data_IF_519686357292
#
_entry.id   IF_519686357292
#
_cell.length_a   1.000
_cell.length_b   1.000
_cell.length_c   1.000
_cell.angle_alpha   90.00
_cell.angle_beta   90.00
_cell.angle_gamma   90.00
#
_symmetry.space_group_name_H-M   'P 1'
#
loop_
_entity.id
_entity.type
_entity.pdbx_description
1 polymer ?
#
# COMPACT_ATOMS: atom_id res chain seq x y z
N UNK A 1 25.38 6.94 6.76
CA UNK A 1 23.88 6.87 6.63
C UNK A 1 23.06 8.41 6.32
N UNK A 2 22.79 8.50 5.88
CA UNK A 2 21.57 9.30 5.97
C UNK A 2 20.51 8.95 6.89
N UNK A 3 20.27 9.54 7.74
CA UNK A 3 19.11 9.26 9.01
C UNK A 3 17.51 10.19 8.16
N UNK A 4 16.79 9.77 7.32
CA UNK A 4 15.44 10.27 7.09
C UNK A 4 14.03 9.90 8.09
N UNK A 5 13.51 10.68 8.03
CA UNK A 5 12.09 10.04 9.30
C UNK A 5 10.80 11.08 8.09
N UNK A 6 10.85 11.52 7.53
CA UNK A 6 9.83 12.35 6.49
C UNK A 6 10.17 12.62 5.16
N UNK A 7 9.20 12.11 4.12
CA UNK A 7 9.22 12.46 2.92
C UNK A 7 10.11 13.54 2.20
N UNK A 8 10.07 14.68 2.90
CA UNK A 8 10.58 15.66 2.58
C UNK A 8 12.69 15.81 2.50
N UNK A 9 12.65 14.73 3.49
CA UNK A 9 14.13 14.85 3.89
C UNK A 9 14.39 13.36 3.03
N UNK A 10 13.48 12.38 2.77
CA UNK A 10 13.97 11.55 2.00
C UNK A 10 13.82 11.90 0.34
N UNK A 11 13.45 12.71 -0.19
CA UNK A 11 12.96 13.70 -1.61
C UNK A 11 14.48 14.22 -1.87
N UNK A 12 15.02 14.78 -0.69
CA UNK A 12 16.49 15.50 -0.70
C UNK A 12 17.33 14.93 -0.92
N UNK A 13 17.38 13.18 -0.51
CA UNK A 13 18.49 12.51 -1.06
C UNK A 13 18.85 12.06 -2.31
N UNK A 14 20.09 12.34 -3.18
CA UNK A 14 20.25 12.25 -3.88
C UNK A 14 21.66 10.86 -4.12
N UNK A 15 21.79 10.76 -3.29
CA UNK A 15 23.29 10.15 -3.15
C UNK A 15 23.52 9.27 -1.76
N UNK A 16 24.81 8.84 -1.64
CA UNK A 16 24.97 7.69 -0.35
C UNK A 16 24.26 6.80 0.05
N UNK A 17 24.09 6.37 1.27
CA UNK A 17 23.74 4.99 2.33
C UNK A 17 22.17 5.95 2.81
N UNK A 18 21.32 4.96 2.57
CA UNK A 18 19.87 5.88 3.45
C UNK A 18 19.80 4.97 4.49
N UNK A 19 18.58 5.18 5.40
CA UNK A 19 18.14 4.71 6.08
C UNK A 19 17.24 5.33 6.93
N UNK A 20 15.89 5.19 6.59
CA UNK A 20 14.41 5.46 6.61
C UNK A 20 13.28 4.97 7.31
N UNK A 21 13.05 5.75 8.21
CA UNK A 21 12.19 5.64 9.36
C UNK A 21 10.90 6.59 9.26
N UNK A 22 9.92 6.14 8.56
CA UNK A 22 9.11 7.10 8.51
C UNK A 22 7.56 6.91 9.12
N UNK A 23 7.98 6.38 10.23
CA UNK A 23 6.65 5.95 11.38
C UNK A 23 7.04 5.14 12.86
N UNK A 24 6.58 5.34 13.62
CA UNK A 24 6.97 5.08 14.69
C UNK A 24 6.90 3.42 14.88
N UNK A 25 6.10 2.70 14.10
CA UNK A 25 6.39 0.92 14.08
C UNK A 25 6.06 0.77 12.72
N UNK A 26 4.86 0.65 12.50
CA UNK A 26 4.81 0.41 10.91
C UNK A 26 4.41 1.64 10.03
N UNK A 27 4.24 1.41 8.29
CA UNK A 27 3.91 2.30 8.03
C UNK A 27 2.64 2.62 7.43
N UNK A 28 1.23 3.22 7.38
CA UNK A 28 -0.17 3.24 7.10
C UNK A 28 -0.24 2.62 5.67
N UNK A 29 -1.86 1.60 5.87
CA UNK A 29 -2.41 1.48 4.34
C UNK A 29 -2.48 2.80 3.77
N UNK A 30 -1.91 2.66 2.25
CA UNK A 30 -2.41 3.62 1.29
C UNK A 30 -3.22 4.49 1.02
N UNK A 31 -4.47 3.88 1.66
CA UNK A 31 -5.68 4.78 2.02
C UNK A 31 -5.68 5.40 3.10
N UNK A 32 -4.75 5.32 4.37
CA UNK A 32 -4.52 6.12 5.16
C UNK A 32 -3.38 7.09 5.23
N UNK A 33 -2.35 6.61 4.17
CA UNK A 33 -1.34 7.55 4.06
C UNK A 33 -1.04 8.79 4.22
N UNK A 34 -0.42 9.53 5.14
CA UNK A 34 -0.08 10.94 5.39
C UNK A 34 0.69 11.43 3.84
N UNK A 35 0.92 13.03 3.56
CA UNK A 35 1.56 13.53 2.65
C UNK A 35 2.89 13.34 3.15
N UNK A 36 3.34 13.32 4.58
CA UNK A 36 4.48 13.23 4.76
C UNK A 36 5.11 11.45 4.87
N UNK A 37 4.57 11.29 4.49
CA UNK A 37 5.01 8.91 4.57
C UNK A 37 5.20 8.95 2.98
N UNK A 38 6.61 8.20 2.71
CA UNK A 38 6.67 8.30 1.24
C UNK A 38 5.70 6.99 0.75
N UNK A 39 5.27 6.97 -0.22
CA UNK A 39 4.49 5.99 -1.13
C UNK A 39 5.55 4.90 -1.47
N UNK A 40 5.18 3.54 -1.92
CA UNK A 40 6.13 2.24 -2.24
C UNK A 40 6.08 2.59 -3.40
N UNK A 41 5.88 2.95 -4.49
CA UNK A 41 6.51 3.43 -5.65
C UNK A 41 7.35 4.64 -5.27
N UNK A 42 7.19 5.29 -4.94
CA UNK A 42 8.62 6.43 -4.57
C UNK A 42 9.25 5.97 -3.74
N UNK A 43 9.59 4.97 -2.49
CA UNK A 43 10.95 4.55 -2.21
C UNK A 43 11.63 2.85 -3.35
N UNK A 44 10.63 2.84 -4.03
CA UNK A 44 11.18 1.79 -4.92
C UNK A 44 12.07 2.65 -5.98
N UNK A 45 11.25 3.47 -6.67
CA UNK A 45 12.19 4.78 -7.41
C UNK A 45 13.59 4.83 -6.75
N UNK A 46 13.22 5.48 -5.93
CA UNK A 46 14.67 6.07 -4.61
C UNK A 46 15.61 5.30 -5.22
N UNK A 47 15.28 3.83 -4.18
CA UNK A 47 15.77 2.96 -3.34
C UNK A 47 16.73 2.50 -5.56
N UNK A 48 16.02 2.19 -6.34
CA UNK A 48 16.71 1.55 -7.35
C UNK A 48 17.68 2.97 -8.00
N UNK A 49 17.21 4.18 -7.81
CA UNK A 49 17.75 5.79 -8.56
C UNK A 49 19.48 5.40 -7.70
N UNK A 50 19.19 4.59 -6.69
CA UNK A 50 20.84 5.22 -5.35
C UNK A 50 21.49 3.53 -5.73
N UNK A 51 20.68 2.77 -5.91
CA UNK A 51 21.62 1.51 -5.30
C UNK A 51 22.12 1.08 -6.85
N UNK A 52 21.59 1.60 -7.92
CA UNK A 52 22.18 1.05 -9.73
C UNK A 52 23.23 2.18 -9.80
N UNK A 53 23.95 3.36 -8.81
CA UNK A 53 24.91 3.49 -9.34
C UNK A 53 26.49 2.49 -8.26
N UNK A 54 25.76 2.02 -8.19
CA UNK A 54 26.87 0.78 -7.91
C UNK A 54 27.07 -0.12 -9.13
N UNK A 55 28.68 -0.01 -9.54
CA UNK A 55 29.35 -0.46 -10.73
C UNK A 55 29.25 -2.39 -10.53
N UNK A 56 29.55 -2.81 -9.09
CA UNK A 56 29.64 -4.30 -8.70
C UNK A 56 28.05 -4.74 -8.88
N UNK A 57 26.87 -3.61 -8.94
CA UNK A 57 25.28 -4.32 -8.95
C UNK A 57 24.72 -3.96 -7.73
N UNK A 58 23.65 -4.69 -7.60
CA UNK A 58 22.58 -4.26 -6.70
C UNK A 58 21.33 -5.72 -6.48
N UNK A 59 21.41 -5.89 -5.04
CA UNK A 59 19.90 -6.74 -4.78
C UNK A 59 19.13 -5.63 -3.90
N UNK A 60 17.81 -5.51 -4.04
CA UNK A 60 16.80 -4.61 -4.09
C UNK A 60 15.76 -6.08 -3.45
N UNK A 61 15.13 -5.93 -2.16
CA UNK A 61 14.35 -6.71 -1.51
C UNK A 61 13.10 -5.54 -1.14
N UNK A 62 11.59 -5.94 -1.79
CA UNK A 62 10.54 -4.88 -1.66
C UNK A 62 9.58 -5.53 -0.93
N UNK A 63 9.37 -5.23 0.42
CA UNK A 63 7.76 -6.07 1.29
C UNK A 63 6.97 -5.20 1.23
N UNK A 64 5.73 -5.85 1.20
CA UNK A 64 4.59 -5.11 0.93
C UNK A 64 3.32 -5.55 2.11
N UNK A 65 4.17 -5.43 3.41
CA UNK A 65 3.44 -6.17 4.61
C UNK A 65 2.18 -5.68 4.53
N UNK A 66 1.72 -4.36 4.45
CA UNK A 66 -0.08 -4.27 4.35
C UNK A 66 -0.85 -4.85 3.40
N UNK A 67 -0.50 -5.42 2.23
CA UNK A 67 -1.23 -6.53 1.68
C UNK A 67 -1.37 -7.54 2.45
N UNK A 68 -0.76 -8.36 3.19
CA UNK A 68 -1.38 -9.20 4.40
C UNK A 68 -2.04 -8.89 5.39
N UNK A 69 -1.75 -7.75 5.80
CA UNK A 69 -2.54 -7.76 6.79
C UNK A 69 -4.07 -7.17 7.13
N UNK A 70 -3.95 -6.59 5.26
CA UNK A 70 -5.34 -6.19 5.18
C UNK A 70 -6.43 -7.11 4.22
N UNK A 71 -5.50 -8.55 3.91
CA UNK A 71 -6.16 -9.53 4.10
C UNK A 71 -6.12 -10.94 5.11
N UNK A 72 -5.66 -10.34 5.92
CA UNK A 72 -5.79 -11.02 7.19
C UNK A 72 -7.37 -10.41 7.79
N UNK A 73 -7.42 -9.18 7.50
CA UNK A 73 -8.39 -8.35 8.45
C UNK A 73 -9.79 -8.60 7.36
N UNK A 74 -9.37 -9.25 6.53
CA UNK A 74 -10.64 -9.03 5.38
C UNK A 74 -11.14 -7.31 4.70
N UNK A 75 -9.79 -6.46 4.66
CA UNK A 75 -10.35 -4.92 4.92
C UNK A 75 -10.06 -4.75 3.15
N UNK A 76 -11.15 -5.08 2.56
CA UNK A 76 -11.08 -5.46 0.91
C UNK A 76 -10.56 -3.97 0.28
N UNK A 77 -11.10 -2.86 0.64
CA UNK A 77 -10.78 -1.46 0.31
C UNK A 77 -9.80 -1.12 0.55
N UNK A 78 -8.79 -1.08 2.12
CA UNK A 78 -7.23 -1.18 2.27
C UNK A 78 -6.48 -2.25 0.94
N UNK A 79 -6.83 -3.36 1.04
CA UNK A 79 -6.33 -4.29 0.25
C UNK A 79 -6.10 -3.96 -1.10
N UNK A 80 -7.51 -3.20 -1.56
CA UNK A 80 -7.43 -2.84 -3.17
C UNK A 80 -6.50 -1.79 -3.53
N UNK A 81 -6.54 -0.70 -2.78
CA UNK A 81 -5.43 0.36 -2.00
C UNK A 81 -4.14 0.03 -2.72
N UNK A 82 -3.52 -0.96 -1.63
CA UNK A 82 -2.06 -1.43 -1.33
C UNK A 82 -1.77 -2.13 -3.14
N UNK A 83 -2.20 -3.06 -3.32
CA UNK A 83 -2.27 -4.02 -4.42
C UNK A 83 -1.83 -3.03 -5.40
N UNK A 84 -2.59 -1.88 -5.89
CA UNK A 84 -2.35 -0.56 -6.66
C UNK A 84 -0.99 -0.27 -6.35
N UNK A 85 -0.47 -0.12 -5.29
CA UNK A 85 0.40 0.45 -4.86
C UNK A 85 1.48 -0.30 -5.16
N UNK A 86 1.55 -1.46 -5.20
CA UNK A 86 2.43 -2.70 -5.35
C UNK A 86 2.35 -3.03 -7.06
N UNK A 87 1.46 -2.86 -7.29
CA UNK A 87 2.01 -2.63 -9.38
C UNK A 87 2.51 -1.77 -9.51
N UNK A 88 2.14 -0.45 -8.95
CA UNK A 88 2.87 0.81 -9.89
C UNK A 88 4.45 -0.05 -9.43
N UNK A 89 4.65 0.18 -8.04
CA UNK A 89 5.92 -0.46 -8.06
C UNK A 89 6.88 -1.02 -8.43
N UNK A 90 6.09 -2.78 -8.89
CA UNK A 90 6.58 -3.65 -10.04
C UNK A 90 6.79 -2.70 -11.58
N UNK A 91 5.57 -2.09 -11.78
CA UNK A 91 5.94 -1.50 -12.71
C UNK A 91 6.98 -0.90 -13.32
N UNK A 92 7.62 0.01 -12.11
CA UNK A 92 9.11 0.79 -11.90
C UNK A 92 10.47 -0.02 -12.12
N UNK A 93 9.80 -1.16 -10.98
CA UNK A 93 11.41 -1.96 -11.01
C UNK A 93 11.58 -2.53 -12.97
N UNK A 94 10.13 -3.00 -13.32
CA UNK A 94 9.99 -3.31 -15.03
C UNK A 94 10.18 -2.65 -15.48
N UNK A 95 10.21 -1.47 -15.76
CA UNK A 95 10.81 -0.41 -16.29
C UNK A 95 12.06 -0.11 -16.70
N UNK A 96 12.50 -0.06 -15.23
CA UNK A 96 14.29 -0.43 -15.16
C UNK A 96 14.78 -1.49 -15.90
N UNK A 97 14.63 -2.68 -15.64
CA UNK A 97 14.75 -3.76 -15.98
C UNK A 97 14.91 -4.00 -17.95
N UNK A 98 13.72 -2.96 -18.35
CA UNK A 98 13.58 -2.86 -19.74
C UNK A 98 14.91 -2.54 -20.30
N UNK A 99 15.64 -1.21 -19.79
CA UNK A 99 16.68 -0.60 -20.52
C UNK A 99 18.38 -1.11 -19.73
N UNK A 100 18.33 -2.12 -18.38
CA UNK A 100 19.45 -2.54 -17.59
C UNK A 100 18.66 -4.13 -18.04
N UNK A 101 19.80 -4.84 -19.12
CA UNK A 101 19.64 -6.06 -19.65
C UNK A 101 20.15 -7.05 -18.47
N UNK A 102 20.84 -6.96 -18.08
CA UNK A 102 21.65 -8.02 -16.46
C UNK A 102 20.51 -7.66 -15.17
N UNK A 103 19.51 -6.88 -15.62
CA UNK A 103 18.05 -7.43 -14.30
C UNK A 103 17.39 -8.33 -14.50
N UNK A 104 17.41 -9.21 -13.23
CA UNK A 104 16.28 -10.25 -12.65
C UNK A 104 15.21 -9.30 -12.05
N UNK A 105 14.34 -9.32 -12.00
CA UNK A 105 12.77 -8.72 -11.51
C UNK A 105 12.11 -10.13 -11.03
N UNK A 106 12.40 -10.27 -9.78
CA UNK A 106 11.20 -11.52 -9.39
C UNK A 106 9.86 -10.88 -8.48
N UNK A 107 9.03 -11.45 -8.47
CA UNK A 107 7.26 -11.12 -8.16
C UNK A 107 7.03 -12.41 -7.49
N UNK A 108 6.67 -12.15 -6.29
CA UNK A 108 6.40 -14.08 -5.49
C UNK A 108 5.43 -13.61 -4.28
N UNK A 109 5.17 -14.45 -3.65
CA UNK A 109 3.82 -14.34 -2.97
C UNK A 109 4.56 -15.54 -1.48
N UNK A 110 4.75 -15.44 -0.55
CA UNK A 110 5.16 -15.80 0.33
C UNK A 110 4.06 -16.88 1.16
N UNK A 111 2.93 -16.46 1.26
CA UNK A 111 1.51 -17.28 1.28
C UNK A 111 0.68 -17.25 1.18
N UNK A 112 -0.58 -17.47 0.51
CA UNK A 112 -1.86 -17.48 0.07
C UNK A 112 -2.59 -16.86 1.74
N UNK A 113 -3.50 -15.87 1.99
CA UNK A 113 -4.48 -15.71 2.62
C UNK A 113 -5.99 -15.86 2.78
N UNK A 114 -7.01 -16.15 3.67
CA UNK A 114 -8.14 -16.87 4.02
C UNK A 114 -9.23 -16.33 2.60
N UNK A 115 -8.60 -15.56 1.82
CA UNK A 115 -9.67 -15.02 0.73
C UNK A 115 -10.85 -13.97 1.03
N UNK A 116 -11.12 -13.17 0.04
CA UNK A 116 -11.39 -11.94 0.26
C UNK A 116 -13.08 -12.23 -0.68
N UNK A 117 -14.26 -12.10 -0.35
CA UNK A 117 -15.05 -12.21 -1.36
C UNK A 117 -15.65 -10.95 -1.24
N UNK A 118 -16.77 -10.57 -2.10
CA UNK A 118 -17.13 -9.25 -2.30
C UNK A 118 -19.01 -9.44 -2.46
N UNK A 119 -19.67 -8.50 -1.64
CA UNK A 119 -21.39 -8.52 -1.70
C UNK A 119 -21.95 -8.98 -0.35
N UNK A 120 -23.54 -8.90 -0.64
CA UNK A 120 -23.85 -8.70 0.70
C UNK A 120 -25.34 -9.70 0.35
N UNK A 121 -26.04 -9.80 1.49
CA UNK A 121 -27.49 -10.41 1.08
C UNK A 121 -28.18 -10.13 -0.04
N UNK A 122 -28.46 -8.34 0.05
CA UNK A 122 -29.36 -8.31 -1.44
C UNK A 122 -28.56 -9.08 -2.99
N UNK A 123 -26.91 -9.09 -3.01
CA UNK A 123 -26.30 -9.28 -3.95
C UNK A 123 -26.56 -10.84 -4.31
N UNK A 124 -26.13 -11.91 -3.02
CA UNK A 124 -26.20 -13.30 -2.92
C UNK A 124 -27.25 -14.19 -3.66
N UNK A 125 -28.32 -13.70 -4.06
CA UNK A 125 -29.42 -14.36 -4.98
C UNK A 125 -28.86 -14.48 -6.59
N UNK A 126 -28.48 -13.25 -6.86
CA UNK A 126 -27.89 -12.58 -8.48
C UNK A 126 -26.73 -12.36 -8.42
N UNK A 127 -26.08 -13.23 -8.06
CA UNK A 127 -24.65 -12.76 -8.09
C UNK A 127 -23.48 -12.91 -9.09
N UNK A 128 -24.02 -13.74 -9.93
CA UNK A 128 -23.94 -14.28 -11.39
C UNK A 128 -24.24 -13.31 -12.67
N UNK A 129 -25.19 -12.44 -12.32
CA UNK A 129 -25.97 -11.73 -13.56
C UNK A 129 -25.84 -9.83 -12.73
N UNK A 130 -25.68 -9.80 -11.91
CA UNK A 130 -25.33 -8.42 -11.63
C UNK A 130 -24.05 -7.62 -12.10
N UNK A 131 -24.17 -6.47 -12.28
CA UNK A 131 -23.10 -5.86 -13.09
C UNK A 131 -22.13 -5.39 -11.14
N UNK A 132 -20.72 -5.34 -12.30
CA UNK A 132 -19.46 -5.09 -10.87
C UNK A 132 -19.93 -4.07 -10.51
N UNK A 133 -20.51 -3.48 -10.59
CA UNK A 133 -20.67 -1.68 -9.99
C UNK A 133 -21.50 -2.25 -8.68
N UNK A 134 -22.61 -3.27 -8.71
CA UNK A 134 -23.37 -3.40 -7.47
C UNK A 134 -22.75 -3.81 -6.33
N UNK A 135 -21.08 -4.18 -6.76
CA UNK A 135 -20.45 -4.86 -5.61
C UNK A 135 -19.37 -3.48 -5.18
N UNK A 136 -18.87 -2.65 -5.99
CA UNK A 136 -17.95 -1.71 -5.79
C UNK A 136 -18.45 -0.65 -5.96
N UNK A 137 -19.56 -0.34 -6.05
CA UNK A 137 -20.01 1.51 -4.96
C UNK A 137 -20.04 1.77 -4.17
N UNK A 138 -20.15 0.82 -3.37
CA UNK A 138 -20.38 0.73 -1.89
C UNK A 138 -18.81 1.57 -1.11
N UNK A 139 -17.83 0.73 -1.63
CA UNK A 139 -16.24 0.37 -1.48
C UNK A 139 -15.83 1.92 -1.98
N UNK A 140 -15.89 1.98 -2.91
CA UNK A 140 -15.43 2.98 -3.73
C UNK A 140 -16.13 4.74 -2.20
N UNK A 141 -17.23 4.71 -1.63
CA UNK A 141 -17.20 6.12 -0.80
C UNK A 141 -16.45 5.46 0.76
N UNK A 142 -16.09 4.64 0.89
CA UNK A 142 -14.64 4.46 2.06
C UNK A 142 -13.70 5.54 1.87
N UNK A 143 -13.62 6.02 2.52
CA UNK A 143 -12.36 7.39 3.35
C UNK A 143 -11.20 7.10 3.64
N UNK A 144 -11.29 5.82 4.86
CA UNK A 144 -10.52 5.54 6.04
C UNK A 144 -10.32 3.99 5.89
N UNK A 145 -9.52 3.70 6.38
CA UNK A 145 -9.48 2.08 7.01
C UNK A 145 -10.16 1.59 7.73
N UNK A 146 -11.08 0.54 8.46
CA UNK A 146 -11.58 0.20 9.48
C UNK A 146 -10.54 0.29 10.64
N UNK A 147 -9.50 0.22 10.90
CA UNK A 147 -7.97 0.21 11.70
C UNK A 147 -8.20 2.04 12.08
N UNK A 148 -8.66 2.99 10.97
CA UNK A 148 -8.23 3.97 10.79
C UNK A 148 -9.81 4.78 11.96
N UNK A 149 -10.65 4.07 11.47
CA UNK A 149 -12.20 4.24 12.43
C UNK A 149 -12.28 3.77 13.68
N UNK A 150 -11.73 2.60 14.02
CA UNK A 150 -11.82 2.39 15.34
C UNK A 150 -11.06 2.63 15.92
N UNK A 151 -9.76 3.26 15.78
CA UNK A 151 -9.10 4.00 16.43
C UNK A 151 -9.33 5.84 16.54
N UNK A 152 -10.28 6.59 15.26
CA UNK A 152 -11.13 7.82 15.39
C UNK A 152 -12.60 7.27 16.56
N UNK A 153 -13.01 6.49 16.74
CA UNK A 153 -14.01 6.51 17.48
C UNK A 153 -13.94 6.03 18.74
N UNK A 154 -12.56 4.96 19.15
CA UNK A 154 -12.17 5.25 20.25
C UNK A 154 -11.57 6.24 21.32
N UNK A 155 -10.87 7.20 20.10
CA UNK A 155 -10.92 8.27 20.79
C UNK A 155 -11.77 9.74 21.03
N UNK A 156 -13.31 9.57 20.29
CA UNK A 156 -14.22 10.05 20.09
C UNK A 156 -15.65 9.47 20.12
N UNK A 157 -15.18 9.06 22.00
CA UNK A 157 -16.52 8.20 22.09
C UNK A 157 -18.19 9.03 22.60
N UNK A 158 -17.97 10.39 22.37
CA UNK A 158 -18.87 11.33 22.35
C UNK A 158 -19.52 11.46 20.95
N UNK A 159 -18.97 11.16 19.99
CA UNK A 159 -19.56 11.56 18.35
C UNK A 159 -19.23 9.87 17.39
N UNK A 160 -19.57 9.13 18.25
CA UNK A 160 -18.96 7.73 17.31
C UNK A 160 -20.24 7.89 16.22
N UNK A 161 -21.85 8.06 16.16
CA UNK A 161 -22.73 7.97 15.18
C UNK A 161 -22.10 9.09 14.17
N UNK A 162 -21.55 9.97 14.31
CA UNK A 162 -21.54 11.27 13.32
C UNK A 162 -20.26 10.14 12.05
N UNK A 163 -19.43 9.82 12.47
CA UNK A 163 -18.24 9.36 12.19
C UNK A 163 -18.47 7.83 11.20
N UNK A 164 -19.70 7.46 12.06
CA UNK A 164 -20.15 5.82 11.06
C UNK A 164 -21.06 6.64 10.07
N UNK A 165 -22.01 7.61 10.00
CA UNK A 165 -22.24 7.75 9.14
C UNK A 165 -21.49 8.79 7.78
N UNK A 166 -20.30 9.16 7.76
CA UNK A 166 -19.49 9.78 6.65
C UNK A 166 -18.74 9.15 5.96
N UNK A 167 -18.67 7.44 6.66
CA UNK A 167 -17.70 6.54 5.95
C UNK A 167 -18.51 5.42 5.81
#
# INVERSE_FOLDING_TARGET
YHLVADKKQFDAITDGKVFGLFAPSDLRYELDRKQDEPALPEMTSKAIQLLSKDKDGFFLMLEVSKLDWAAHNNATVALTGDIKFFDDAVGIALNYAKTNKDTLVIVASDHGNGGISMGNEATSGNYSTLPINAFTDTLKKVQMTEETLAKAIIKNEEHTSDLIKTN
#
